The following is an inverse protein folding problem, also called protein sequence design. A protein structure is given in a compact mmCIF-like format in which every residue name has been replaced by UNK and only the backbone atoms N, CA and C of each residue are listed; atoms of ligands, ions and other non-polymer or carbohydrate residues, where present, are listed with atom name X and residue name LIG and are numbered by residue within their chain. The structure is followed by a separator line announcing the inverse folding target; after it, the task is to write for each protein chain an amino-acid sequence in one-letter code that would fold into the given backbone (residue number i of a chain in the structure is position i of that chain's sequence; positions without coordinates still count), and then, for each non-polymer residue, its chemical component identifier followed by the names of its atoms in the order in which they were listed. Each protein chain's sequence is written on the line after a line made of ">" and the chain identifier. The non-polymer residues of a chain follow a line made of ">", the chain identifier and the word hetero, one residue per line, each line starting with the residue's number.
data_IF_872044870787
#
_entry.id   IF_872044870787
#
_cell.length_a   1.000
_cell.length_b   1.000
_cell.length_c   1.000
_cell.angle_alpha   90.00
_cell.angle_beta   90.00
_cell.angle_gamma   90.00
#
_symmetry.space_group_name_H-M   'P 1'
#
loop_
_entity.id
_entity.type
_entity.pdbx_description
1 polymer ?
#
# COMPACT_ATOMS: atom_id res chain seq x y z
N UNK A 1 29.58 -4.10 -20.97
CA UNK A 1 28.15 -3.75 -21.03
C UNK A 1 28.14 -4.02 -19.53
N UNK A 2 27.94 -2.75 -18.34
CA UNK A 2 27.90 -3.18 -16.91
C UNK A 2 26.66 -3.08 -16.30
N UNK A 3 25.91 -4.38 -16.10
CA UNK A 3 24.76 -4.65 -15.37
C UNK A 3 24.61 -4.02 -14.02
N UNK A 4 24.70 -2.95 -13.85
CA UNK A 4 23.93 -2.58 -12.38
C UNK A 4 22.86 -2.82 -11.43
N UNK A 5 22.76 -3.73 -10.89
CA UNK A 5 21.39 -4.08 -10.12
C UNK A 5 20.31 -2.94 -10.16
N UNK A 6 19.68 -2.81 -10.66
CA UNK A 6 18.80 -2.24 -10.65
C UNK A 6 17.66 -2.23 -9.36
N UNK A 7 17.87 -3.33 -8.82
CA UNK A 7 16.79 -3.68 -7.57
C UNK A 7 17.81 -4.57 -6.20
N UNK A 8 18.77 -3.27 -5.85
CA UNK A 8 19.23 -3.85 -4.51
C UNK A 8 18.40 -4.00 -3.19
N UNK A 9 17.27 -3.13 -3.30
CA UNK A 9 16.54 -3.34 -2.28
C UNK A 9 14.94 -3.95 -2.80
N UNK A 10 14.41 -4.41 -4.08
CA UNK A 10 13.75 -5.47 -4.19
C UNK A 10 12.86 -6.04 -3.07
N UNK A 11 11.49 -5.32 -2.62
CA UNK A 11 10.89 -6.18 -1.84
C UNK A 11 10.37 -7.34 -2.26
N UNK A 12 10.39 -8.42 -1.63
CA UNK A 12 8.99 -10.00 -2.56
C UNK A 12 8.59 -9.42 -2.24
N UNK A 13 7.50 -9.24 -3.90
CA UNK A 13 6.45 -8.81 -4.19
C UNK A 13 5.68 -10.76 -4.81
N UNK A 14 4.65 -10.27 -4.31
CA UNK A 14 3.61 -11.73 -5.38
C UNK A 14 2.21 -11.22 -5.94
N UNK A 15 2.40 -11.44 -6.87
CA UNK A 15 1.63 -11.18 -8.08
C UNK A 15 1.49 -9.32 -8.14
N UNK A 16 0.43 -8.80 -7.02
CA UNK A 16 0.15 -7.56 -6.78
C UNK A 16 0.14 -6.46 -5.65
N UNK A 17 0.56 -7.93 -4.24
CA UNK A 17 1.41 -7.57 -3.15
C UNK A 17 2.90 -7.62 -2.61
N UNK A 18 2.78 -7.48 -1.58
CA UNK A 18 3.90 -7.45 -0.76
C UNK A 18 3.75 -8.50 0.07
N UNK A 19 4.76 -9.79 -0.20
CA UNK A 19 4.65 -11.04 1.27
C UNK A 19 3.97 -10.59 2.34
N UNK A 20 4.46 -9.28 3.12
CA UNK A 20 3.89 -8.78 4.14
C UNK A 20 2.31 -8.60 4.11
N UNK A 21 1.77 -8.02 2.99
CA UNK A 21 0.64 -7.59 3.02
C UNK A 21 -0.37 -8.67 2.95
N UNK A 22 -0.14 -10.02 2.47
CA UNK A 22 -0.71 -11.14 1.74
C UNK A 22 -0.26 -11.91 3.56
N UNK A 23 0.18 -11.67 4.35
CA UNK A 23 0.40 -12.22 5.29
C UNK A 23 -0.95 -11.41 6.46
N UNK A 24 -0.87 -10.07 6.32
CA UNK A 24 -1.99 -9.01 7.02
C UNK A 24 -3.34 -9.48 6.16
N UNK A 25 -3.47 -9.60 5.54
CA UNK A 25 -4.75 -10.00 4.67
C UNK A 25 -5.46 -11.24 5.34
N UNK A 26 -4.17 -12.32 4.89
CA UNK A 26 -4.52 -13.38 5.38
C UNK A 26 -5.00 -13.67 7.06
N UNK A 27 -4.39 -13.49 8.38
CA UNK A 27 -5.27 -13.53 9.26
C UNK A 27 -5.83 -12.69 9.58
N UNK A 28 -6.33 -11.19 8.86
CA UNK A 28 -7.51 -10.58 9.03
C UNK A 28 -8.39 -11.56 8.23
N UNK A 29 -8.63 -12.25 7.15
CA UNK A 29 -9.82 -12.86 6.73
C UNK A 29 -10.16 -13.71 7.20
N UNK A 30 -9.50 -14.56 8.25
CA UNK A 30 -9.04 -15.58 8.85
C UNK A 30 -10.59 -14.95 10.50
N UNK A 31 -9.68 -14.07 10.90
CA UNK A 31 -10.85 -13.26 12.06
C UNK A 31 -11.53 -12.75 11.47
N UNK A 32 -12.05 -12.00 10.08
CA UNK A 32 -12.95 -11.67 9.94
C UNK A 32 -14.73 -12.68 9.85
N UNK A 33 -14.09 -13.93 9.35
CA UNK A 33 -14.84 -15.33 9.26
C UNK A 33 -15.16 -15.49 10.69
N UNK A 34 -14.32 -15.99 11.31
CA UNK A 34 -14.58 -16.07 13.00
C UNK A 34 -16.06 -15.40 13.11
N UNK A 35 -15.36 -13.77 13.10
CA UNK A 35 -16.46 -12.80 13.53
C UNK A 35 -17.52 -12.81 13.08
N UNK A 36 -17.71 -13.14 11.95
CA UNK A 36 -18.94 -13.41 10.94
C UNK A 36 -19.63 -14.24 11.50
N UNK A 37 -18.76 -15.29 11.15
CA UNK A 37 -19.50 -16.95 12.01
C UNK A 37 -20.00 -16.76 13.70
N UNK A 38 -19.40 -16.60 14.11
CA UNK A 38 -19.70 -16.60 15.49
C UNK A 38 -20.55 -15.50 15.95
N UNK A 39 -20.70 -14.32 15.73
CA UNK A 39 -21.00 -12.75 16.35
C UNK A 39 -22.08 -12.62 14.73
N UNK A 40 -21.79 -12.68 14.07
CA UNK A 40 -22.51 -12.17 12.89
C UNK A 40 -22.33 -10.51 12.47
N UNK A 41 -20.87 -10.26 13.03
CA UNK A 41 -20.37 -9.07 13.19
C UNK A 41 -19.93 -8.80 12.12
N UNK A 42 -20.33 -8.18 10.80
CA UNK A 42 -20.02 -7.75 9.53
C UNK A 42 -18.99 -6.75 9.16
N UNK A 43 -18.73 -5.85 9.99
CA UNK A 43 -17.41 -4.49 10.06
C UNK A 43 -15.82 -4.94 9.57
N UNK A 44 -15.64 -6.43 10.44
CA UNK A 44 -14.42 -6.86 10.17
C UNK A 44 -13.58 -7.28 8.62
N UNK A 45 -14.85 -7.81 8.21
CA UNK A 45 -14.60 -8.80 6.81
C UNK A 45 -14.14 -7.56 5.58
N UNK A 46 -15.32 -6.07 5.91
CA UNK A 46 -15.19 -4.83 5.29
C UNK A 46 -13.78 -4.23 5.34
N UNK A 47 -13.30 -4.17 6.95
CA UNK A 47 -12.24 -3.49 7.04
C UNK A 47 -11.18 -4.19 6.05
N UNK A 48 -11.06 -5.93 6.38
CA UNK A 48 -10.13 -6.66 5.54
C UNK A 48 -9.77 -6.27 3.89
N UNK A 49 -11.37 -6.36 3.69
CA UNK A 49 -11.52 -6.14 2.16
C UNK A 49 -11.21 -4.68 1.30
N UNK A 50 -11.20 -3.60 2.51
CA UNK A 50 -10.65 -2.38 2.03
C UNK A 50 -9.27 -2.01 2.42
N UNK A 51 -8.67 -2.70 3.34
CA UNK A 51 -7.52 -2.66 3.18
C UNK A 51 -6.74 -3.82 2.11
N UNK A 52 -7.21 -4.99 1.93
CA UNK A 52 -7.06 -5.79 0.68
C UNK A 52 -6.68 -4.95 -0.58
N UNK A 53 -7.68 -3.98 -0.79
CA UNK A 53 -7.74 -3.01 -2.11
C UNK A 53 -6.75 -1.93 -1.92
N UNK A 54 -6.98 -1.43 -0.72
CA UNK A 54 -5.15 -0.07 -0.65
C UNK A 54 -4.13 -0.64 -0.58
N UNK A 55 -3.93 -2.37 -0.53
CA UNK A 55 -2.22 -1.91 -0.26
C UNK A 55 -1.86 -3.36 -1.81
N UNK A 56 -3.14 -3.17 -2.73
CA UNK A 56 -2.47 -3.10 -4.23
C UNK A 56 -1.72 -2.30 -4.87
N UNK A 57 -0.20 -2.91 -5.11
CA UNK A 57 0.42 -1.96 -5.68
C UNK A 57 0.89 -1.79 -7.24
N UNK A 58 1.09 -1.12 -8.00
CA UNK A 58 0.99 -0.94 -9.03
C UNK A 58 2.38 -0.07 -9.41
N UNK A 59 3.53 -0.64 -10.09
CA UNK A 59 4.75 0.45 -10.24
C UNK A 59 5.44 0.43 -9.04
N UNK A 60 5.52 -0.50 -7.81
CA UNK A 60 6.14 -0.40 -6.69
C UNK A 60 5.71 0.87 -5.56
N UNK A 61 4.34 1.07 -6.14
CA UNK A 61 3.74 1.83 -5.34
C UNK A 61 2.10 1.48 -4.97
N UNK A 62 1.81 1.27 -3.87
CA UNK A 62 0.50 1.20 -3.32
C UNK A 62 -0.80 1.83 -3.85
N UNK A 63 -2.01 1.70 -3.41
CA UNK A 63 -2.32 3.27 -3.70
C UNK A 63 -2.70 3.64 -2.09
N UNK A 64 -2.48 2.97 -0.93
CA UNK A 64 -2.50 3.26 0.14
C UNK A 64 -1.39 4.12 0.25
N UNK A 65 -0.24 4.40 -0.62
CA UNK A 65 0.94 5.27 -0.23
C UNK A 65 0.92 6.22 -1.27
N UNK A 66 0.10 6.23 -2.27
CA UNK A 66 -0.62 7.18 -3.20
C UNK A 66 -1.38 8.02 -2.65
N UNK A 67 -2.22 7.75 -2.04
CA UNK A 67 -3.22 8.34 -1.20
C UNK A 67 -2.75 9.24 -0.01
N UNK A 68 -1.64 8.65 0.61
CA UNK A 68 -0.71 9.33 1.86
C UNK A 68 -0.02 10.27 0.80
N UNK A 69 0.78 10.16 -0.16
CA UNK A 69 1.82 11.51 -0.63
C UNK A 69 0.46 11.88 -0.96
N UNK A 70 -0.40 12.15 -1.56
CA UNK A 70 -1.83 13.12 -1.89
C UNK A 70 -1.89 14.02 -0.82
N UNK A 71 -2.02 13.13 0.29
CA UNK A 71 -2.63 14.22 1.76
C UNK A 71 -1.68 14.69 2.05
N UNK A 72 -0.27 14.29 1.81
CA UNK A 72 0.77 15.15 2.52
C UNK A 72 0.84 15.68 1.48
N UNK A 73 1.08 16.05 0.53
CA UNK A 73 0.97 16.73 -0.86
C UNK A 73 -0.24 18.16 -0.76
N UNK A 74 -1.11 17.71 -0.65
CA UNK A 74 -2.30 18.59 -0.79
C UNK A 74 -2.77 19.65 0.46
N UNK A 75 -2.68 19.08 1.62
CA UNK A 75 -2.64 19.40 2.88
C UNK A 75 -1.80 20.02 3.70
N UNK A 76 -0.52 18.90 3.80
CA UNK A 76 0.76 18.73 4.91
C UNK A 76 1.99 19.71 4.79
N UNK A 77 2.22 20.10 3.38
CA UNK A 77 3.24 20.62 2.48
C UNK A 77 3.37 22.02 1.36
N UNK A 78 3.99 23.40 2.34
CA UNK A 78 3.82 24.02 1.18
C UNK A 78 4.59 23.57 -0.11
N UNK A 79 4.24 24.08 -1.27
CA UNK A 79 5.08 23.11 -2.47
C UNK A 79 5.82 24.51 -2.66
N UNK A 80 7.06 24.76 -2.20
CA UNK A 80 7.76 25.83 -2.68
C UNK A 80 8.87 25.57 -4.41
N UNK A 81 8.60 26.14 -5.21
CA UNK A 81 9.39 25.77 -6.67
C UNK A 81 10.29 26.93 -6.49
N UNK A 82 11.63 26.99 -6.66
CA UNK A 82 12.03 27.75 -7.43
C UNK A 82 12.89 27.25 -8.58
N UNK A 83 12.26 28.42 -9.19
CA UNK A 83 12.86 27.80 -10.90
C UNK A 83 14.51 29.04 -10.66
N UNK A 84 15.62 28.22 -11.11
CA UNK A 84 16.60 28.86 -11.35
C UNK A 84 17.14 28.76 -13.02
N UNK A 85 17.14 30.11 -13.30
CA UNK A 85 17.79 30.45 -13.99
C UNK A 85 19.07 30.00 -14.20
N UNK A 86 19.06 28.99 -15.00
CA UNK A 86 20.99 28.53 -15.33
C UNK A 86 21.45 29.85 -16.21
N UNK A 87 22.15 30.61 -15.82
CA UNK A 87 22.65 31.36 -16.60
C UNK A 87 24.73 30.55 -16.74
#
# INVERSE_FOLDING_TARGET
>A
MYIYPDNLRAKATLWLWQLRDIGVIGVGALLSVLALTQLGFVPPIVATAVYAFLTIRFEDTSILDFIRYACAFFIGKQQIYEWRYTE
#
